data_IF_942542714497
#
_entry.id   IF_942542714497
#
_cell.length_a   1.000
_cell.length_b   1.000
_cell.length_c   1.000
_cell.angle_alpha   90.00
_cell.angle_beta   90.00
_cell.angle_gamma   90.00
#
_symmetry.space_group_name_H-M   'P 1'
#
loop_
_entity.id
_entity.type
_entity.pdbx_description
1 polymer ?
#
# COMPACT_ATOMS: atom_id res chain seq x y z
N UNK A 1 3.39 15.44 -19.50
CA UNK A 1 4.79 16.00 -19.65
C UNK A 1 5.76 15.35 -20.91
N UNK A 2 5.80 13.87 -20.69
CA UNK A 2 6.67 13.22 -21.32
C UNK A 2 6.58 14.07 -23.00
N UNK A 3 5.29 13.89 -23.46
CA UNK A 3 4.72 14.01 -24.69
C UNK A 3 5.32 15.60 -25.21
N UNK A 4 5.09 16.30 -24.46
CA UNK A 4 5.39 17.89 -24.11
C UNK A 4 7.01 18.08 -24.31
N UNK A 5 7.93 17.11 -23.30
CA UNK A 5 9.30 17.24 -23.27
C UNK A 5 10.00 16.84 -24.68
N UNK A 6 9.27 15.83 -25.08
CA UNK A 6 10.00 14.93 -26.59
C UNK A 6 9.45 15.47 -27.80
N UNK A 7 8.14 16.41 -27.56
CA UNK A 7 8.32 18.00 -28.56
C UNK A 7 9.16 18.90 -28.36
N UNK A 8 9.29 19.39 -27.23
CA UNK A 8 10.14 21.06 -27.57
C UNK A 8 11.87 20.46 -27.02
N UNK A 9 12.66 19.08 -26.72
CA UNK A 9 13.48 19.13 -26.52
C UNK A 9 13.90 19.54 -25.22
N UNK A 10 12.85 20.57 -24.45
CA UNK A 10 13.62 20.92 -23.45
C UNK A 10 12.97 20.01 -22.51
N UNK A 11 13.96 20.08 -21.00
CA UNK A 11 13.69 19.80 -19.76
C UNK A 11 12.41 20.40 -19.02
N UNK A 12 11.95 19.52 -18.09
CA UNK A 12 10.77 20.25 -17.70
C UNK A 12 10.88 21.28 -16.79
N UNK A 13 12.19 21.02 -16.13
CA UNK A 13 12.67 22.46 -14.93
C UNK A 13 12.87 23.60 -15.77
N UNK A 14 13.77 23.62 -16.88
CA UNK A 14 13.91 24.66 -17.73
C UNK A 14 12.47 25.52 -18.62
N UNK A 15 12.10 24.47 -18.71
CA UNK A 15 10.34 24.81 -19.61
C UNK A 15 9.47 25.43 -18.62
N UNK A 16 9.58 25.20 -16.94
CA UNK A 16 8.54 25.52 -16.44
C UNK A 16 9.53 26.82 -15.92
N UNK A 17 10.58 27.27 -15.80
CA UNK A 17 11.16 28.55 -15.25
C UNK A 17 11.19 29.52 -16.29
N UNK A 18 11.18 29.07 -17.94
CA UNK A 18 11.14 30.06 -19.05
C UNK A 18 9.93 30.55 -19.53
N UNK A 19 8.81 29.20 -19.56
CA UNK A 19 7.19 30.00 -20.14
C UNK A 19 6.42 30.20 -18.53
N UNK A 20 6.23 29.94 -17.61
CA UNK A 20 5.55 29.60 -16.43
C UNK A 20 6.22 31.07 -15.52
N UNK A 21 6.63 30.40 -14.49
CA UNK A 21 7.14 31.21 -13.68
C UNK A 21 8.68 30.31 -12.59
N UNK A 22 10.13 31.12 -12.85
CA UNK A 22 11.11 30.28 -11.86
C UNK A 22 10.65 29.39 -10.60
N UNK A 23 10.16 30.51 -9.45
CA UNK A 23 9.38 30.30 -8.23
C UNK A 23 8.27 29.00 -7.98
N UNK A 24 8.04 28.61 -9.18
CA UNK A 24 7.21 27.69 -9.55
C UNK A 24 8.31 26.14 -9.79
N UNK A 25 9.22 26.42 -10.87
CA UNK A 25 9.94 25.61 -10.82
C UNK A 25 10.89 24.63 -10.13
N UNK A 26 11.22 25.63 -9.20
CA UNK A 26 12.06 25.63 -7.96
C UNK A 26 11.28 24.74 -6.87
N UNK A 27 10.28 25.66 -6.42
CA UNK A 27 9.13 24.91 -5.78
C UNK A 27 8.80 23.22 -5.81
N UNK A 28 8.86 23.45 -7.69
CA UNK A 28 8.15 22.07 -7.91
C UNK A 28 9.36 20.60 -7.25
N UNK A 29 10.56 21.32 -8.04
CA UNK A 29 12.20 20.67 -7.88
C UNK A 29 12.30 20.14 -6.50
N UNK A 30 12.24 21.20 -5.71
CA UNK A 30 12.17 20.75 -4.00
C UNK A 30 10.85 20.00 -3.55
N UNK A 31 9.84 20.52 -3.77
CA UNK A 31 8.51 19.43 -3.49
C UNK A 31 8.56 17.95 -3.96
N UNK A 32 9.97 17.55 -5.08
CA UNK A 32 10.10 16.69 -5.75
C UNK A 32 11.17 15.80 -5.18
N UNK A 33 12.07 16.60 -4.69
CA UNK A 33 13.16 15.97 -3.80
C UNK A 33 13.00 15.60 -2.09
N UNK A 34 12.06 16.32 -1.27
CA UNK A 34 10.82 16.80 -0.29
C UNK A 34 10.03 15.26 -0.50
N UNK A 35 9.29 14.94 -1.67
CA UNK A 35 8.73 13.92 -1.95
C UNK A 35 9.27 12.33 -1.72
N UNK A 36 10.62 12.10 -2.76
CA UNK A 36 11.73 11.40 -2.62
C UNK A 36 12.07 10.93 -0.86
N UNK A 37 12.28 11.77 -0.62
CA UNK A 37 12.69 11.81 1.36
C UNK A 37 11.21 10.64 1.65
N UNK A 38 10.33 11.06 1.63
CA UNK A 38 9.24 10.73 2.08
C UNK A 38 9.23 9.37 1.83
N UNK A 39 9.06 9.42 0.48
CA UNK A 39 9.42 7.40 -0.20
C UNK A 39 10.15 6.74 1.00
N UNK A 40 10.98 7.10 0.86
CA UNK A 40 12.29 6.66 1.21
C UNK A 40 11.78 5.80 2.94
N UNK A 41 11.35 6.19 3.46
CA UNK A 41 10.88 5.65 5.18
C UNK A 41 10.39 5.02 4.95
N UNK A 42 8.84 4.52 4.16
CA UNK A 42 8.22 3.06 4.29
C UNK A 42 9.34 2.12 4.18
N UNK A 43 10.21 2.42 2.64
CA UNK A 43 11.41 1.19 2.11
C UNK A 43 12.38 1.02 3.64
N UNK A 44 12.46 1.78 4.06
CA UNK A 44 13.17 1.72 5.42
C UNK A 44 12.72 0.52 6.09
N UNK A 45 11.10 1.18 6.50
CA UNK A 45 10.47 0.28 7.23
C UNK A 45 10.19 -1.21 7.09
N UNK A 46 9.89 -1.71 5.34
CA UNK A 46 9.70 -2.95 4.86
C UNK A 46 11.09 -3.51 4.99
N UNK A 47 11.89 -3.08 4.92
CA UNK A 47 13.01 -3.85 4.94
C UNK A 47 13.85 -4.54 6.44
N UNK A 48 13.39 -3.59 7.03
CA UNK A 48 13.56 -4.23 8.67
C UNK A 48 12.99 -4.58 8.96
N UNK A 49 11.61 -5.04 8.51
CA UNK A 49 10.24 -6.15 8.91
C UNK A 49 10.57 -7.30 7.83
N UNK A 50 10.57 -7.28 6.78
CA UNK A 50 11.25 -8.17 6.22
C UNK A 50 12.18 -9.05 6.42
N UNK A 51 13.49 -8.32 7.01
CA UNK A 51 14.65 -8.74 7.90
C UNK A 51 14.26 -9.40 9.14
N UNK A 52 13.55 -8.59 10.02
CA UNK A 52 13.11 -9.07 11.53
C UNK A 52 11.62 -9.93 11.30
N UNK A 53 11.39 -10.07 10.39
CA UNK A 53 10.09 -11.15 10.78
C UNK A 53 10.75 -12.40 9.78
N UNK A 54 10.94 -12.14 8.67
CA UNK A 54 11.13 -13.40 7.80
C UNK A 54 12.18 -14.09 7.58
N UNK A 55 13.34 -13.10 7.38
CA UNK A 55 14.92 -13.30 7.34
C UNK A 55 15.61 -14.04 8.47
N UNK A 56 15.27 -13.13 9.59
CA UNK A 56 16.34 -13.79 10.77
C UNK A 56 15.32 -14.23 11.96
N UNK A 57 13.73 -14.82 11.36
CA UNK A 57 12.81 -15.59 12.39
C UNK A 57 13.08 -14.92 13.66
N UNK A 58 13.38 -13.69 14.23
CA UNK A 58 12.93 -12.78 15.38
C UNK A 58 14.22 -12.49 16.05
N UNK A 59 15.60 -12.76 15.35
CA UNK A 59 16.11 -12.98 15.79
C UNK A 59 17.32 -11.20 16.03
N UNK A 60 16.92 -10.48 14.72
CA UNK A 60 17.18 -9.12 15.28
C UNK A 60 16.96 -8.35 16.11
N UNK A 61 16.94 -7.62 17.05
CA UNK A 61 16.35 -7.00 18.40
C UNK A 61 15.12 -5.70 17.51
N UNK A 62 14.53 -5.25 18.50
CA UNK A 62 13.02 -4.37 18.56
C UNK A 62 13.74 -3.07 19.13
N UNK A 63 15.18 -3.35 19.68
CA UNK A 63 15.85 -2.24 20.23
C UNK A 63 15.70 -0.98 19.11
N UNK A 64 16.04 0.70 19.39
CA UNK A 64 16.18 1.60 19.09
C UNK A 64 17.63 1.50 18.19
N UNK A 65 18.78 0.86 18.98
CA UNK A 65 19.94 0.82 18.68
C UNK A 65 20.13 -0.74 17.72
N UNK A 66 18.96 -1.77 17.64
CA UNK A 66 19.26 -3.05 16.86
C UNK A 66 18.86 -2.05 15.49
N UNK A 67 17.07 -1.56 15.29
CA UNK A 67 16.49 -0.79 14.09
C UNK A 67 17.78 0.69 13.86
N UNK A 68 18.41 0.92 14.17
CA UNK A 68 19.46 1.79 13.82
C UNK A 68 20.56 1.22 13.20
N UNK A 69 21.36 0.35 13.71
CA UNK A 69 22.19 -0.60 13.18
C UNK A 69 21.66 -1.09 11.72
N UNK A 70 20.56 -1.83 11.92
CA UNK A 70 20.11 -2.45 10.72
C UNK A 70 19.82 -1.64 9.57
N UNK A 71 19.31 -0.16 9.58
CA UNK A 71 18.73 1.24 9.07
C UNK A 71 20.50 1.36 8.69
N UNK A 72 21.10 2.01 9.27
CA UNK A 72 22.87 1.73 8.22
C UNK A 72 23.40 1.05 7.88
N UNK A 73 22.93 -0.39 8.32
CA UNK A 73 23.60 -1.29 6.80
C UNK A 73 22.98 -1.39 6.05
N UNK A 74 21.44 -1.17 5.92
CA UNK A 74 20.82 -1.30 4.79
C UNK A 74 21.13 0.18 3.47
N UNK A 75 21.49 1.06 4.34
CA UNK A 75 21.44 2.68 3.92
C UNK A 75 23.17 2.15 3.24
N UNK A 76 24.44 1.71 3.81
CA UNK A 76 25.13 1.33 3.04
C UNK A 76 25.73 0.13 2.05
N UNK A 77 24.62 -0.53 1.95
CA UNK A 77 24.25 -1.64 0.90
C UNK A 77 23.58 -1.05 0.18
N UNK A 78 22.43 -0.43 0.06
CA UNK A 78 21.81 0.39 -1.07
C UNK A 78 22.96 1.57 -1.59
N UNK A 79 23.55 2.55 -1.27
CA UNK A 79 24.60 3.12 -1.09
C UNK A 79 25.62 2.28 -2.37
N UNK A 80 26.14 1.28 -1.95
CA UNK A 80 27.39 0.39 -2.58
C UNK A 80 26.64 -0.23 -3.59
N UNK A 81 25.34 -0.76 -3.80
CA UNK A 81 24.44 -0.97 -5.27
C UNK A 81 24.12 0.57 -6.05
N UNK A 82 23.94 1.67 -5.80
CA UNK A 82 24.07 2.81 -6.28
C UNK A 82 24.82 2.94 -7.26
N UNK A 83 26.45 3.51 -6.49
CA UNK A 83 28.08 2.95 -7.04
C UNK A 83 28.06 2.21 -8.11
N UNK A 84 27.90 0.90 -7.88
CA UNK A 84 28.05 -0.07 -8.66
C UNK A 84 27.31 0.19 -10.25
N UNK A 85 25.85 0.89 -9.95
CA UNK A 85 25.35 1.17 -11.33
C UNK A 85 25.54 2.26 -11.61
N UNK A 86 26.20 3.10 -11.49
CA UNK A 86 26.57 4.53 -11.96
C UNK A 86 27.76 3.97 -12.67
N UNK A 87 28.77 3.03 -12.43
CA UNK A 87 29.64 2.09 -13.41
C UNK A 87 29.25 1.89 -14.71
N UNK A 88 28.60 1.76 -15.81
CA UNK A 88 29.01 1.48 -17.01
C UNK A 88 28.94 0.03 -17.31
N UNK A 89 29.60 -1.25 -16.57
CA UNK A 89 30.20 -2.01 -16.84
C UNK A 89 29.35 -3.59 -15.85
N UNK A 90 30.54 -4.39 -16.48
CA UNK A 90 29.73 -5.64 -16.56
C UNK A 90 28.81 -6.04 -14.96
N UNK A 91 29.56 -5.50 -14.03
CA UNK A 91 28.89 -5.50 -12.81
C UNK A 91 27.09 -4.92 -12.73
N UNK A 92 27.11 -3.63 -13.28
CA UNK A 92 25.63 -2.89 -13.79
C UNK A 92 24.61 -3.90 -14.76
N UNK A 93 25.26 -4.59 -15.65
CA UNK A 93 24.77 -5.81 -16.26
C UNK A 93 23.98 -6.47 -15.68
N UNK A 94 25.28 -7.45 -14.73
CA UNK A 94 24.54 -8.35 -13.79
C UNK A 94 23.57 -8.12 -12.59
N UNK A 95 23.36 -6.81 -12.46
CA UNK A 95 22.60 -6.03 -11.42
C UNK A 95 21.65 -6.11 -11.66
N UNK A 96 21.56 -5.75 -13.45
CA UNK A 96 20.16 -5.45 -13.86
C UNK A 96 19.47 -6.45 -14.69
N UNK A 97 20.25 -7.76 -14.51
CA UNK A 97 19.59 -9.01 -15.05
C UNK A 97 18.95 -9.97 -13.37
N UNK A 98 19.67 -9.68 -11.87
CA UNK A 98 19.24 -9.41 -10.53
C UNK A 98 17.95 -9.06 -10.38
N UNK A 99 17.79 -8.29 -10.91
CA UNK A 99 16.59 -7.10 -10.63
C UNK A 99 15.69 -7.95 -11.31
N UNK A 100 16.03 -7.77 -12.42
CA UNK A 100 14.61 -8.28 -13.20
C UNK A 100 14.50 -9.61 -12.98
N UNK A 101 15.29 -10.25 -12.31
CA UNK A 101 14.79 -11.81 -12.17
C UNK A 101 14.10 -11.81 -10.68
N UNK A 102 14.66 -10.79 -9.73
CA UNK A 102 13.85 -10.97 -8.74
C UNK A 102 12.40 -10.08 -8.97
N UNK A 103 12.22 -9.41 -9.49
CA UNK A 103 10.69 -9.16 -10.18
C UNK A 103 9.76 -9.92 -10.81
N UNK A 104 10.63 -10.48 -11.92
CA UNK A 104 9.85 -11.75 -12.21
C UNK A 104 9.70 -12.85 -11.22
N UNK A 105 10.48 -13.66 -10.76
CA UNK A 105 9.90 -13.94 -9.74
C UNK A 105 9.17 -13.77 -8.63
N UNK A 106 8.62 -12.59 -8.39
CA UNK A 106 7.55 -12.19 -7.00
C UNK A 106 6.44 -12.07 -8.37
N UNK A 107 6.48 -11.46 -9.40
CA UNK A 107 5.34 -11.45 -10.67
C UNK A 107 4.59 -12.92 -10.70
N UNK A 108 5.54 -14.18 -10.68
CA UNK A 108 5.09 -15.77 -11.12
C UNK A 108 4.81 -15.99 -9.69
N UNK A 109 5.14 -15.18 -8.41
CA UNK A 109 4.54 -15.69 -6.78
C UNK A 109 3.07 -15.22 -7.04
N UNK A 110 2.67 -14.24 -7.41
CA UNK A 110 1.54 -13.93 -7.29
C UNK A 110 0.61 -14.49 -7.87
N UNK A 111 0.77 -14.94 -9.18
CA UNK A 111 0.06 -14.93 -10.32
C UNK A 111 0.14 -16.88 -9.85
N UNK A 112 0.87 -17.67 -9.07
CA UNK A 112 0.86 -19.21 -8.70
C UNK A 112 -0.08 -19.22 -7.78
N UNK A 113 -0.28 -17.48 -6.61
CA UNK A 113 -0.92 -17.98 -5.70
C UNK A 113 -2.87 -17.96 -6.33
N UNK A 114 -2.66 -16.92 -7.26
CA UNK A 114 -4.32 -16.62 -7.75
C UNK A 114 -4.91 -18.34 -8.53
N UNK A 115 -3.02 -18.86 -9.47
CA UNK A 115 -3.79 -19.99 -9.84
C UNK A 115 -4.44 -20.83 -8.87
N UNK A 116 -3.68 -21.38 -7.86
CA UNK A 116 -3.53 -22.00 -6.65
C UNK A 116 -5.19 -21.64 -5.95
N UNK A 117 -5.63 -20.46 -5.61
CA UNK A 117 -7.06 -19.80 -5.48
C UNK A 117 -7.92 -20.60 -6.12
N UNK A 118 -7.80 -20.22 -7.32
CA UNK A 118 -9.00 -21.03 -8.60
C UNK A 118 -8.91 -22.08 -8.60
N UNK A 119 -7.95 -22.82 -8.52
CA UNK A 119 -7.82 -24.52 -8.76
C UNK A 119 -8.49 -25.34 -6.87
N UNK A 120 -8.67 -24.08 -6.30
CA UNK A 120 -9.59 -24.69 -4.84
C UNK A 120 -11.30 -24.45 -5.02
N UNK A 121 -11.62 -23.76 -6.18
CA UNK A 121 -13.11 -23.00 -6.21
C UNK A 121 -13.40 -22.18 -4.99
N UNK A 122 -11.95 -21.40 -4.59
CA UNK A 122 -12.06 -20.01 -3.67
C UNK A 122 -12.38 -18.88 -3.99
N UNK A 123 -12.46 -18.83 -5.63
CA UNK A 123 -12.67 -18.13 -6.21
C UNK A 123 -13.84 -17.64 -7.03
N UNK A 124 -14.72 -16.33 -6.99
CA UNK A 124 -16.22 -16.36 -7.46
C UNK A 124 -14.80 -15.37 -8.92
N UNK A 125 -15.03 -15.58 -10.10
CA UNK A 125 -14.74 -15.29 -11.12
C UNK A 125 -15.69 -13.82 -11.22
N UNK A 126 -17.12 -14.26 -11.48
CA UNK A 126 -17.99 -13.36 -11.75
C UNK A 126 -18.45 -12.00 -11.02
N UNK A 127 -18.13 -12.15 -9.50
CA UNK A 127 -17.52 -10.87 -8.29
C UNK A 127 -16.37 -10.67 -8.78
N UNK A 128 -15.15 -10.84 -8.75
CA UNK A 128 -13.81 -10.04 -9.80
C UNK A 128 -13.95 -9.06 -10.88
N UNK A 129 -14.50 -10.02 -11.64
CA UNK A 129 -14.86 -9.05 -13.02
C UNK A 129 -15.80 -8.27 -12.75
N UNK A 130 -17.50 -8.18 -12.18
CA UNK A 130 -18.29 -6.75 -11.90
C UNK A 130 -16.99 -6.23 -10.94
N UNK A 131 -16.22 -6.44 -9.79
CA UNK A 131 -14.91 -5.17 -9.12
C UNK A 131 -14.24 -4.77 -10.21
N UNK A 132 -14.02 -4.60 -11.39
CA UNK A 132 -13.22 -3.91 -12.28
C UNK A 132 -14.39 -3.12 -12.69
N UNK A 133 -15.50 -3.29 -12.87
CA UNK A 133 -16.05 -1.89 -12.80
C UNK A 133 -16.14 -0.86 -11.63
N UNK A 134 -15.75 0.31 -11.82
CA UNK A 134 -16.16 1.03 -10.54
C UNK A 134 -17.51 1.78 -10.25
N UNK A 135 -17.70 1.27 -8.83
CA UNK A 135 -18.73 1.45 -8.14
C UNK A 135 -18.87 3.28 -7.50
N UNK A 136 -19.70 3.97 -8.16
CA UNK A 136 -19.73 5.44 -7.82
C UNK A 136 -20.13 5.36 -6.02
N UNK A 137 -21.27 4.45 -5.91
CA UNK A 137 -21.85 4.61 -4.54
C UNK A 137 -20.92 3.96 -3.08
N UNK A 138 -19.75 3.36 -3.64
CA UNK A 138 -18.91 3.37 -2.47
C UNK A 138 -18.28 4.65 -1.72
N UNK A 139 -18.42 5.52 -2.79
CA UNK A 139 -18.09 6.90 -1.95
C UNK A 139 -19.29 7.00 -0.60
N UNK A 140 -20.42 6.81 -0.77
CA UNK A 140 -21.18 7.34 0.35
C UNK A 140 -22.00 6.13 0.81
N UNK A 141 -21.52 4.71 0.77
CA UNK A 141 -22.22 3.37 1.31
C UNK A 141 -20.77 2.79 1.48
N UNK A 142 -21.53 1.45 2.48
CA UNK A 142 -20.51 0.34 2.67
C UNK A 142 -20.79 -0.68 1.54
N UNK A 143 -19.96 -1.54 1.66
CA UNK A 143 -19.69 -2.08 0.09
C UNK A 143 -19.57 -3.62 0.78
N UNK A 144 -19.94 -4.72 -0.54
CA UNK A 144 -19.92 -6.15 -0.44
C UNK A 144 -20.96 -6.88 0.38
N UNK A 145 -20.23 -7.76 1.06
CA UNK A 145 -20.50 -8.46 2.16
C UNK A 145 -20.30 -7.91 3.78
N UNK A 146 -19.82 -6.74 3.73
CA UNK A 146 -19.55 -6.02 5.15
C UNK A 146 -20.69 -5.06 5.00
N UNK A 147 -21.83 -5.20 4.03
CA UNK A 147 -22.50 -4.11 4.36
C UNK A 147 -23.89 -5.32 4.60
N UNK A 148 -23.87 -6.32 4.27
CA UNK A 148 -24.53 -7.31 4.70
C UNK A 148 -24.60 -7.39 6.10
N UNK A 149 -23.74 -7.57 6.81
CA UNK A 149 -23.05 -7.63 8.24
C UNK A 149 -24.12 -6.44 8.44
N UNK A 150 -23.78 -5.34 8.59
CA UNK A 150 -24.25 -4.11 8.41
C UNK A 150 -25.96 -3.59 9.03
N UNK A 151 -26.70 -4.41 7.69
CA UNK A 151 -27.91 -4.45 7.77
C UNK A 151 -28.45 -5.65 9.13
N UNK A 152 -27.80 -6.44 9.33
CA UNK A 152 -28.47 -7.04 10.85
C UNK A 152 -28.05 -6.40 11.48
N UNK A 153 -27.12 -5.32 12.05
CA UNK A 153 -27.02 -4.54 13.22
C UNK A 153 -28.27 -3.32 13.83
N UNK A 154 -28.22 -3.07 15.11
CA UNK A 154 -28.96 -2.14 14.93
C UNK A 154 -29.02 -1.27 14.73
N UNK A 155 -30.13 0.23 14.15
CA UNK A 155 -29.81 1.56 13.82
C UNK A 155 -28.61 2.40 14.37
N UNK A 156 -28.61 2.41 15.99
CA UNK A 156 -27.41 3.60 16.37
C UNK A 156 -26.23 2.73 15.78
N UNK A 157 -25.46 1.19 15.74
CA UNK A 157 -24.60 0.67 15.56
C UNK A 157 -24.30 0.52 14.53
N UNK A 158 -25.43 0.50 13.01
CA UNK A 158 -24.87 0.98 12.33
C UNK A 158 -24.35 2.27 11.55
N UNK A 159 -25.30 3.06 12.09
CA UNK A 159 -24.62 4.44 12.18
C UNK A 159 -23.18 4.73 12.36
N UNK A 160 -22.41 4.16 13.65
CA UNK A 160 -21.16 3.98 13.45
C UNK A 160 -20.53 3.24 12.83
N UNK A 161 -20.66 2.42 12.45
CA UNK A 161 -19.79 1.30 11.27
C UNK A 161 -19.89 1.79 10.12
N UNK A 162 -20.99 2.16 9.47
CA UNK A 162 -21.32 2.84 7.91
C UNK A 162 -19.85 4.17 8.33
N UNK A 163 -20.15 4.97 9.46
CA UNK A 163 -19.28 6.32 9.55
C UNK A 163 -17.60 5.75 8.88
N UNK A 164 -17.27 5.07 10.14
CA UNK A 164 -16.04 4.19 10.15
C UNK A 164 -15.64 3.48 8.77
N UNK A 165 -16.22 2.79 8.30
CA UNK A 165 -16.19 1.58 7.25
C UNK A 165 -16.06 3.59 6.17
N UNK A 166 -16.67 3.82 5.73
CA UNK A 166 -17.07 4.83 4.61
C UNK A 166 -15.55 5.88 4.32
N UNK A 167 -15.51 6.17 5.62
CA UNK A 167 -14.07 6.93 5.97
C UNK A 167 -13.39 6.22 5.58
N UNK A 168 -12.96 4.84 6.09
CA UNK A 168 -11.47 4.29 5.68
C UNK A 168 -11.53 3.64 4.16
N UNK A 169 -13.15 3.07 3.59
CA UNK A 169 -12.87 3.14 1.76
C UNK A 169 -12.62 4.02 1.07
N UNK A 170 -13.34 5.39 1.52
CA UNK A 170 -12.32 7.14 0.76
C UNK A 170 -10.98 7.26 1.16
N UNK A 171 -10.47 7.35 2.36
CA UNK A 171 -9.31 7.46 2.53
C UNK A 171 -8.16 6.09 1.71
N UNK A 172 -8.45 4.96 1.68
CA UNK A 172 -8.15 4.08 0.98
C UNK A 172 -7.96 4.73 -0.85
N UNK A 173 -9.20 4.86 -1.13
CA UNK A 173 -9.29 5.27 -2.97
C UNK A 173 -8.75 6.54 -3.37
N UNK A 174 -8.46 7.30 -1.91
CA UNK A 174 -7.80 8.83 -1.91
C UNK A 174 -6.63 8.25 -1.96
N UNK A 175 -6.01 7.44 -1.02
CA UNK A 175 -4.56 7.41 -1.14
C UNK A 175 -3.76 6.53 -2.52
N UNK A 176 -4.93 5.64 -3.09
CA UNK A 176 -4.36 4.36 -4.19
C UNK A 176 -4.33 5.62 -5.17
N UNK A 177 -5.74 6.71 -5.41
CA UNK A 177 -5.20 7.63 -6.62
C UNK A 177 -4.02 8.57 -6.25
N UNK A 178 -3.67 9.20 -4.83
CA UNK A 178 -2.89 9.81 -4.78
C UNK A 178 -1.21 9.41 -4.90
N UNK A 179 -1.13 7.96 -4.52
CA UNK A 179 0.53 7.31 -5.07
C UNK A 179 0.35 6.86 -6.30
N UNK A 180 -0.76 6.73 -7.00
CA UNK A 180 -0.72 6.66 -8.27
C UNK A 180 0.13 7.08 -9.72
N UNK A 181 1.06 8.67 -9.01
CA UNK A 181 1.46 8.90 -9.73
C UNK A 181 2.70 9.69 -8.84
N UNK A 182 3.98 9.07 -9.05
CA UNK A 182 4.94 9.90 -7.95
C UNK A 182 4.76 11.57 -8.71
N UNK A 183 5.03 12.38 -8.17
CA UNK A 183 5.84 13.35 -8.50
C UNK A 183 7.55 13.68 -9.26
N UNK A 184 7.87 12.50 -8.57
CA UNK A 184 9.29 12.62 -9.09
C UNK A 184 9.64 11.80 -10.52
N UNK A 185 8.60 10.92 -10.80
CA UNK A 185 8.40 10.81 -12.42
C UNK A 185 8.38 11.93 -13.27
N UNK A 186 7.35 13.14 -12.76
CA UNK A 186 7.24 14.04 -13.66
C UNK A 186 8.46 15.03 -14.21
N UNK A 187 10.30 14.47 -13.50
CA UNK A 187 11.29 14.86 -14.09
C UNK A 187 11.57 13.94 -14.52
N UNK A 188 11.75 12.63 -13.68
CA UNK A 188 12.82 11.60 -14.22
C UNK A 188 12.85 10.89 -15.10
N UNK A 189 11.54 10.47 -15.40
CA UNK A 189 10.95 10.09 -17.05
C UNK A 189 10.98 10.92 -18.17
N UNK A 190 10.76 12.42 -18.32
CA UNK A 190 11.40 13.07 -19.21
C UNK A 190 13.20 13.39 -19.14
N UNK A 191 13.52 13.19 -18.32
CA UNK A 191 15.15 13.83 -18.51
C UNK A 191 15.51 12.43 -18.72
N UNK A 192 15.15 10.84 -18.73
CA UNK A 192 15.57 9.93 -19.09
C UNK A 192 15.53 9.74 -20.38
N UNK A 193 14.42 9.78 -20.73
CA UNK A 193 13.86 9.93 -22.32
C UNK A 193 14.76 11.16 -23.42
N UNK A 194 15.36 12.01 -22.86
CA UNK A 194 16.19 12.85 -23.35
C UNK A 194 17.64 12.62 -23.26
N UNK A 195 17.98 11.73 -22.48
CA UNK A 195 19.62 11.77 -21.85
C UNK A 195 19.55 10.38 -23.21
N UNK A 196 18.51 9.33 -23.09
CA UNK A 196 18.90 8.67 -24.27
C UNK A 196 18.45 8.93 -25.52
N UNK A 197 18.58 9.85 -25.67
CA UNK A 197 18.36 11.25 -27.36
C UNK A 197 16.62 10.40 -27.59
N UNK A 198 15.85 10.56 -26.90
CA UNK A 198 14.63 10.47 -27.56
C UNK A 198 14.29 11.95 -27.78
N UNK A 199 13.33 11.56 -29.06
CA UNK A 199 13.01 13.09 -29.60
C UNK A 199 11.26 12.54 -30.21
N UNK A 200 10.67 13.96 -30.98
CA UNK A 200 9.39 13.98 -31.27
C UNK A 200 8.95 13.12 -31.92
N UNK A 201 9.79 11.90 -33.16
CA UNK A 201 9.53 10.76 -33.65
C UNK A 201 9.18 9.52 -32.71
N UNK A 202 10.07 9.54 -31.14
CA UNK A 202 9.77 8.43 -30.87
C UNK A 202 8.50 8.62 -29.37
N UNK A 203 7.62 9.31 -30.01
CA UNK A 203 6.63 9.77 -28.78
C UNK A 203 5.95 8.53 -28.71
N UNK A 204 5.52 8.09 -29.75
CA UNK A 204 4.61 6.92 -30.27
C UNK A 204 5.34 5.76 -29.13
N UNK A 205 6.45 5.40 -29.77
CA UNK A 205 7.75 4.35 -28.77
C UNK A 205 7.48 4.46 -26.97
N UNK A 206 7.65 5.81 -26.67
CA UNK A 206 7.79 5.85 -25.14
C UNK A 206 6.46 6.14 -25.11
N UNK A 207 4.85 6.13 -25.58
CA UNK A 207 3.59 5.80 -25.54
C UNK A 207 3.54 3.92 -25.00
N UNK A 208 4.25 3.47 -26.19
CA UNK A 208 4.02 1.96 -25.92
C UNK A 208 4.60 1.13 -25.37
N UNK A 209 5.96 1.58 -24.55
CA UNK A 209 7.32 1.03 -23.50
C UNK A 209 6.46 1.45 -22.54
N UNK A 210 5.71 3.08 -21.86
CA UNK A 210 5.22 2.71 -20.85
C UNK A 210 3.89 1.94 -20.44
N UNK A 211 3.48 1.83 -21.50
CA UNK A 211 1.77 0.83 -21.66
C UNK A 211 2.14 -0.47 -21.21
N UNK A 212 3.17 -1.14 -22.02
CA UNK A 212 3.98 -2.33 -22.17
C UNK A 212 4.50 -2.62 -20.72
N UNK A 213 5.72 -1.62 -20.32
CA UNK A 213 6.69 -1.45 -19.40
C UNK A 213 6.02 -1.34 -17.80
N UNK A 214 5.22 -0.25 -17.61
CA UNK A 214 4.36 -0.36 -16.77
C UNK A 214 3.50 -0.81 -16.36
N UNK A 215 2.45 0.16 -17.06
CA UNK A 215 0.79 -0.14 -16.80
C UNK A 215 0.35 -1.41 -16.65
N UNK A 216 0.67 -2.13 -18.11
CA UNK A 216 0.05 -3.49 -18.22
C UNK A 216 0.72 -4.82 -16.97
N UNK A 217 2.20 -4.62 -16.51
CA UNK A 217 2.37 -5.74 -15.49
C UNK A 217 2.01 -5.25 -13.99
N UNK A 218 1.54 -3.66 -13.82
CA UNK A 218 1.06 -2.88 -12.49
C UNK A 218 -0.25 -3.46 -12.38
N UNK A 219 -1.32 -3.24 -13.27
CA UNK A 219 -2.83 -3.82 -13.46
C UNK A 219 -2.44 -4.90 -12.94
N UNK A 220 -1.99 -6.42 -13.68
CA UNK A 220 -2.18 -7.13 -13.59
C UNK A 220 -1.31 -8.08 -12.03
N UNK A 221 -0.47 -7.70 -11.19
CA UNK A 221 0.04 -8.16 -10.36
C UNK A 221 -0.67 -7.07 -9.28
N UNK A 222 -1.18 -6.04 -9.36
CA UNK A 222 -2.03 -5.51 -8.37
C UNK A 222 -3.18 -6.24 -8.70
N UNK A 223 -3.86 -6.70 -9.15
CA UNK A 223 -5.24 -7.40 -9.32
C UNK A 223 -4.68 -8.61 -8.93
N UNK A 224 -3.75 -9.38 -8.82
CA UNK A 224 -3.60 -10.51 -8.16
C UNK A 224 -3.00 -10.35 -7.09
N UNK A 225 -2.54 -9.79 -6.19
CA UNK A 225 -2.19 -9.12 -4.60
C UNK A 225 -4.23 -8.85 -4.76
N UNK A 226 -4.83 -8.01 -4.59
CA UNK A 226 -5.81 -7.60 -4.48
C UNK A 226 -6.98 -8.95 -4.83
N UNK A 227 -6.92 -9.41 -5.39
CA UNK A 227 -7.61 -11.18 -5.48
C UNK A 227 -7.35 -12.25 -3.86
N UNK A 228 -5.65 -12.04 -3.92
CA UNK A 228 -5.07 -12.87 -2.85
C UNK A 228 -5.39 -12.32 -1.79
N UNK A 229 -5.48 -11.11 -1.57
CA UNK A 229 -5.78 -10.64 -0.46
C UNK A 229 -7.19 -10.79 0.09
N UNK A 230 -8.15 -10.38 -1.08
CA UNK A 230 -9.63 -10.95 -0.64
C UNK A 230 -10.10 -11.97 0.03
N UNK A 231 -10.01 -13.37 -1.20
CA UNK A 231 -9.93 -14.33 -0.86
C UNK A 231 -9.58 -14.80 0.11
N UNK A 232 -8.28 -14.29 0.97
CA UNK A 232 -7.85 -14.27 2.34
C UNK A 232 -8.12 -14.16 3.80
N UNK A 233 -8.45 -12.66 3.38
CA UNK A 233 -8.49 -11.83 4.55
C UNK A 233 -10.48 -11.22 4.81
N UNK A 234 -11.04 -11.19 3.50
CA UNK A 234 -12.49 -10.55 3.61
C UNK A 234 -13.50 -11.24 4.53
N UNK A 235 -13.94 -10.27 5.49
CA UNK A 235 -14.69 -11.14 6.24
C UNK A 235 -14.68 -11.92 7.16
N UNK A 236 -13.11 -12.56 6.99
CA UNK A 236 -12.87 -13.42 7.90
C UNK A 236 -12.09 -13.30 9.34
N UNK A 237 -12.78 -13.45 10.79
CA UNK A 237 -11.86 -13.19 11.54
C UNK A 237 -11.43 -14.93 12.40
N UNK A 238 -10.53 -14.61 13.27
CA UNK A 238 -10.10 -16.08 13.48
C UNK A 238 -10.60 -16.07 14.76
N UNK A 239 -10.36 -17.32 15.13
CA UNK A 239 -11.50 -17.73 16.08
C UNK A 239 -11.25 -17.53 18.01
N UNK A 240 -9.62 -16.97 18.17
CA UNK A 240 -9.33 -16.33 19.24
C UNK A 240 -9.98 -14.95 19.39
N UNK A 241 -9.97 -13.87 18.47
CA UNK A 241 -10.40 -12.93 18.24
C UNK A 241 -12.12 -12.83 18.30
N UNK A 242 -13.23 -13.76 18.21
CA UNK A 242 -13.99 -13.98 18.27
C UNK A 242 -14.39 -14.41 20.01
N UNK A 243 -13.79 -14.87 20.35
CA UNK A 243 -13.83 -15.03 21.83
C UNK A 243 -14.08 -14.06 22.93
N UNK A 244 -15.39 -14.58 23.67
CA UNK A 244 -15.80 -13.55 24.87
C UNK A 244 -14.68 -14.15 26.14
N UNK A 245 -13.59 -14.62 25.94
CA UNK A 245 -12.66 -14.55 26.94
C UNK A 245 -11.80 -13.20 26.45
N UNK A 246 -11.53 -12.37 27.51
CA UNK A 246 -10.16 -10.60 26.34
C UNK A 246 -8.83 -11.81 26.73
N UNK A 247 -8.28 -12.86 28.06
CA UNK A 247 -7.12 -13.18 27.84
C UNK A 247 -7.14 -14.00 26.19
N UNK A 248 -7.80 -14.89 25.69
CA UNK A 248 -7.78 -15.68 24.45
C UNK A 248 -8.11 -14.55 23.26
N UNK A 249 -8.90 -13.45 23.36
CA UNK A 249 -9.38 -12.65 22.27
C UNK A 249 -7.72 -11.78 22.06
N UNK A 250 -6.99 -11.23 23.12
CA UNK A 250 -5.76 -10.64 22.97
C UNK A 250 -4.71 -11.33 22.29
N UNK A 251 -4.85 -12.82 22.45
CA UNK A 251 -3.54 -13.80 21.63
C UNK A 251 -3.95 -13.34 20.30
N UNK A 252 -5.01 -13.14 20.00
CA UNK A 252 -5.39 -12.82 17.83
C UNK A 252 -4.26 -12.02 17.68
N UNK A 253 -3.53 -12.21 16.54
CA UNK A 253 -2.69 -11.27 16.01
C UNK A 253 -3.18 -9.97 14.82
N UNK A 254 -5.06 -9.87 15.15
CA UNK A 254 -5.67 -8.89 14.70
C UNK A 254 -5.81 -7.64 15.79
N UNK A 255 -5.74 -8.33 17.24
CA UNK A 255 -6.19 -7.80 18.64
C UNK A 255 -5.65 -6.52 18.25
N UNK A 256 -4.22 -5.99 18.66
CA UNK A 256 -3.85 -5.22 18.40
C UNK A 256 -4.07 -3.88 17.32
N UNK A 257 -4.52 -4.29 15.96
CA UNK A 257 -5.01 -3.35 15.13
C UNK A 257 -6.31 -3.04 15.47
N UNK A 258 -6.95 -3.45 15.84
CA UNK A 258 -8.49 -4.10 16.41
C UNK A 258 -8.74 -2.91 17.26
N UNK A 259 -8.11 -3.03 18.69
CA UNK A 259 -8.02 -2.50 20.09
C UNK A 259 -8.82 -1.30 20.24
N UNK A 260 -8.44 -0.48 18.68
CA UNK A 260 -8.70 1.03 19.26
C UNK A 260 -10.32 0.91 18.43
N UNK A 261 -10.61 0.71 17.49
CA UNK A 261 -12.10 0.26 17.17
C UNK A 261 -12.78 -0.35 18.09
N UNK A 262 -12.49 -1.53 18.22
CA UNK A 262 -13.10 -2.24 19.69
C UNK A 262 -13.14 -1.30 21.26
N UNK A 263 -12.44 -0.33 21.31
CA UNK A 263 -12.49 0.63 22.55
C UNK A 263 -13.93 1.92 22.37
N UNK A 264 -13.89 2.22 20.67
CA UNK A 264 -14.46 3.15 20.72
C UNK A 264 -16.00 2.84 20.39
N UNK A 265 -16.51 1.34 20.38
CA UNK A 265 -16.89 0.37 20.01
C UNK A 265 -17.77 0.37 21.24
N UNK A 266 -17.26 -0.05 22.37
CA UNK A 266 -17.51 -0.19 23.75
C UNK A 266 -17.90 0.74 24.23
N UNK A 267 -17.54 2.06 24.19
CA UNK A 267 -17.54 3.60 24.63
C UNK A 267 -19.18 4.25 23.76
N UNK A 268 -19.82 3.33 22.83
CA UNK A 268 -20.52 3.57 22.56
C UNK A 268 -21.75 3.27 22.66
N UNK A 269 -21.36 1.40 23.32
CA UNK A 269 -22.27 1.06 24.41
C UNK A 269 -23.03 1.33 25.25
N UNK A 270 -21.62 1.78 26.47
CA UNK A 270 -21.76 1.83 28.10
C UNK A 270 -21.29 3.77 28.30
N UNK A 271 -20.79 4.39 27.19
CA UNK A 271 -20.98 5.67 27.33
C UNK A 271 -19.43 5.84 27.62
N UNK A 272 -18.80 6.71 27.05
CA UNK A 272 -17.33 7.20 27.45
C UNK A 272 -16.88 7.22 28.58
N UNK A 273 -17.80 8.44 29.77
CA UNK A 273 -17.63 8.15 30.41
C UNK A 273 -17.69 6.91 31.59
N UNK A 274 -18.64 5.94 31.41
CA UNK A 274 -18.47 4.66 32.13
C UNK A 274 -17.61 3.40 31.71
N UNK A 275 -17.06 3.86 30.50
CA UNK A 275 -16.50 2.80 29.85
C UNK A 275 -15.02 3.64 30.95
N UNK A 276 -14.98 4.95 30.54
CA UNK A 276 -13.42 5.35 30.87
C UNK A 276 -12.93 4.97 32.42
N UNK A 277 -14.25 4.91 33.39
CA UNK A 277 -14.03 4.86 34.80
C UNK A 277 -13.80 3.09 34.88
N UNK A 278 -13.84 2.21 33.72
CA UNK A 278 -13.82 0.91 34.41
C UNK A 278 -12.03 1.00 34.55
N UNK A 279 -11.72 -0.41 35.57
CA UNK A 279 -10.51 -0.89 35.18
C UNK A 279 -10.34 -1.85 34.19
N UNK A 280 -8.44 -1.96 33.69
CA UNK A 280 -8.22 -2.63 32.64
C UNK A 280 -8.84 -3.88 31.93
N UNK A 281 -8.80 -4.36 33.66
CA UNK A 281 -9.72 -6.13 33.10
C UNK A 281 -10.91 -5.56 32.88
N UNK A 282 -11.78 -4.79 33.24
CA UNK A 282 -13.09 -4.35 33.17
C UNK A 282 -13.64 -4.44 31.43
N UNK A 283 -12.50 -3.33 31.25
CA UNK A 283 -12.70 -2.98 29.99
C UNK A 283 -12.25 -3.70 29.19
N UNK A 284 -11.28 -4.68 28.83
CA UNK A 284 -11.47 -6.00 28.25
C UNK A 284 -12.23 -7.10 28.17
N UNK A 285 -12.83 -6.83 29.68
CA UNK A 285 -14.01 -7.80 29.67
C UNK A 285 -15.34 -7.25 28.77
N UNK A 286 -15.58 -5.93 28.71
CA UNK A 286 -16.20 -5.09 28.00
C UNK A 286 -16.00 -5.38 26.59
N UNK A 287 -14.85 -5.27 25.96
CA UNK A 287 -14.77 -5.37 24.54
C UNK A 287 -15.02 -7.15 24.07
N UNK A 288 -14.49 -7.81 24.86
CA UNK A 288 -14.76 -9.18 24.59
C UNK A 288 -15.97 -9.95 24.92
N UNK A 289 -16.67 -8.89 25.21
CA UNK A 289 -18.27 -9.27 25.69
C UNK A 289 -19.02 -8.47 23.98
N UNK A 290 -18.79 -7.89 23.00
CA UNK A 290 -19.38 -7.52 21.81
C UNK A 290 -19.78 -8.69 21.70
N UNK A 291 -20.86 -8.05 20.36
CA UNK A 291 -21.33 -8.82 19.71
C UNK A 291 -20.38 -9.48 18.21
N UNK A 292 -20.49 -10.70 17.84
CA UNK A 292 -19.53 -11.55 16.78
C UNK A 292 -19.80 -10.99 15.66
N UNK A 293 -20.83 -9.98 15.18
CA UNK A 293 -21.07 -8.93 14.37
C UNK A 293 -20.55 -7.93 14.19
N UNK A 294 -19.94 -7.23 15.56
CA UNK A 294 -19.19 -6.06 15.83
C UNK A 294 -17.72 -6.75 16.05
N UNK A 295 -17.39 -7.65 15.55
CA UNK A 295 -16.31 -7.80 15.94
C UNK A 295 -15.60 -8.36 14.34
#
# INVERSE_FOLDING_TARGET
>A
ISYVTLSTGERPFRAINSHINPALGWGWIIATCMANMIWCMPQFSLCYEALHKNLAAGAVGTSLTAKLGVSAMILVATGFVVMLNSRQGAAAKAFDLFLKALIGMIVICFFAVVIYLASNDMLNWGAILAGFIPDLRQWNQPTGEVAGVLATLPDNVQQFWSTKLVTEQRAVMIGAAATAVGINMTFLLPYSMLNRGWDKPFRGLAKFDLSTGMAIPYVLVTSCVVIAAAATFHAKIDDNFRSTDPAVMQTSPIYKSAEKLLIARAQLEMGEESFNALGDDERAAAIAGLSDADK
#
